data_IF_450814294446
#
_entry.id   IF_450814294446
#
_cell.length_a   1.000
_cell.length_b   1.000
_cell.length_c   1.000
_cell.angle_alpha   90.00
_cell.angle_beta   90.00
_cell.angle_gamma   90.00
#
_symmetry.space_group_name_H-M   'P 1'
#
loop_
_entity.id
_entity.type
_entity.pdbx_description
1 polymer ?
#
# COMPACT_ATOMS: atom_id res chain seq x y z
N UNK A 1 0.84 -9.00 36.12
CA UNK A 1 1.40 -9.59 34.67
C UNK A 1 2.50 -8.49 34.79
N UNK A 2 3.88 -8.38 34.33
CA UNK A 2 5.04 -7.60 34.17
C UNK A 2 4.49 -7.05 32.87
N UNK A 3 4.68 -5.73 32.93
CA UNK A 3 4.57 -4.89 31.58
C UNK A 3 5.80 -5.22 30.38
N UNK A 4 5.20 -5.99 29.09
CA UNK A 4 6.12 -6.15 28.42
C UNK A 4 7.52 -4.52 27.98
N UNK A 5 8.58 -5.10 28.50
CA UNK A 5 9.05 -3.64 28.10
C UNK A 5 9.90 -3.53 26.63
N UNK A 6 8.60 -3.62 26.22
CA UNK A 6 9.50 -3.34 24.24
C UNK A 6 9.80 -2.10 24.33
N UNK A 7 11.38 -1.71 23.83
CA UNK A 7 11.82 -0.87 23.09
C UNK A 7 11.04 -0.60 21.65
N UNK A 8 10.40 0.44 21.54
CA UNK A 8 10.11 0.69 20.07
C UNK A 8 10.99 2.23 19.50
N UNK A 9 11.27 2.20 18.24
CA UNK A 9 11.74 3.60 18.07
C UNK A 9 10.84 3.76 16.18
N UNK A 10 10.33 4.83 16.55
CA UNK A 10 9.43 5.83 15.17
C UNK A 10 10.10 6.92 14.72
N UNK A 11 10.74 6.30 13.58
CA UNK A 11 11.93 7.05 12.36
C UNK A 11 10.86 7.75 11.58
N UNK A 12 10.45 9.33 11.82
CA UNK A 12 9.65 10.22 11.46
C UNK A 12 10.48 11.44 10.56
N UNK A 13 10.62 12.03 9.48
CA UNK A 13 11.31 12.78 8.97
C UNK A 13 10.13 13.91 9.30
N UNK A 14 10.99 15.10 10.10
CA UNK A 14 10.28 16.33 10.44
C UNK A 14 9.67 17.16 9.50
N UNK A 15 10.42 17.39 8.45
CA UNK A 15 9.54 18.27 7.84
C UNK A 15 8.53 17.22 6.61
N UNK A 16 8.00 16.48 6.75
CA UNK A 16 6.90 15.68 5.96
C UNK A 16 6.04 15.43 7.17
N UNK A 17 5.04 16.33 6.90
CA UNK A 17 3.92 16.83 7.84
C UNK A 17 3.16 14.82 7.85
N UNK A 18 2.98 14.44 6.61
CA UNK A 18 2.21 12.96 6.89
C UNK A 18 3.05 12.14 7.66
N UNK A 19 4.50 11.81 7.99
CA UNK A 19 5.26 11.24 8.21
C UNK A 19 4.86 11.26 9.94
N UNK A 20 4.87 12.82 10.63
CA UNK A 20 4.96 13.56 11.74
C UNK A 20 3.14 12.69 12.41
N UNK A 21 2.47 13.68 11.73
CA UNK A 21 1.22 12.91 11.78
C UNK A 21 1.03 11.25 12.18
N UNK A 22 1.55 10.14 11.32
CA UNK A 22 1.77 8.79 11.72
C UNK A 22 2.05 8.41 12.50
N UNK A 23 3.48 9.13 12.61
CA UNK A 23 4.57 8.93 13.77
C UNK A 23 3.74 9.24 14.77
N UNK A 24 2.91 10.42 15.04
CA UNK A 24 2.57 10.76 17.15
C UNK A 24 0.78 9.51 16.83
N UNK A 25 0.44 9.50 16.03
CA UNK A 25 -1.29 8.38 15.95
C UNK A 25 -0.71 7.22 16.53
N UNK A 26 0.93 6.59 15.79
CA UNK A 26 1.34 4.97 16.11
C UNK A 26 1.87 5.38 17.28
N UNK A 27 2.61 6.44 17.84
CA UNK A 27 2.67 6.58 19.17
C UNK A 27 1.84 6.78 20.22
N UNK A 28 0.73 7.33 19.99
CA UNK A 28 -0.71 6.96 20.89
C UNK A 28 -1.22 5.78 20.83
N UNK A 29 -0.74 5.07 20.03
CA UNK A 29 -1.75 3.78 19.75
C UNK A 29 -0.64 2.78 20.77
N UNK A 30 0.40 2.79 20.49
CA UNK A 30 0.97 2.17 21.70
C UNK A 30 1.17 2.50 23.16
N UNK A 31 0.99 3.49 23.35
CA UNK A 31 1.00 4.43 24.94
C UNK A 31 -0.47 3.78 24.99
N UNK A 32 -1.28 3.83 24.74
CA UNK A 32 -3.13 3.03 24.42
C UNK A 32 -2.65 1.14 25.40
N UNK A 33 -1.51 0.93 25.22
CA UNK A 33 -1.13 -0.21 25.23
C UNK A 33 -0.36 -1.00 26.57
N UNK A 34 0.17 0.45 27.37
CA UNK A 34 1.03 0.63 28.52
C UNK A 34 2.54 0.53 27.24
N UNK A 35 2.78 0.57 26.34
CA UNK A 35 3.93 1.20 25.91
C UNK A 35 4.57 2.00 24.80
N UNK A 36 5.56 2.71 25.69
CA UNK A 36 6.28 3.79 25.29
C UNK A 36 7.30 4.07 23.76
N UNK A 37 7.17 4.92 22.78
CA UNK A 37 7.80 4.98 21.96
C UNK A 37 8.56 5.83 22.00
N UNK A 38 9.54 5.42 21.44
CA UNK A 38 10.54 6.94 21.32
C UNK A 38 10.79 7.51 19.49
N UNK A 39 9.99 8.57 19.19
CA UNK A 39 9.91 9.16 17.71
C UNK A 39 11.62 9.74 17.71
N UNK A 40 12.33 9.85 16.55
CA UNK A 40 13.18 10.31 16.18
C UNK A 40 13.29 10.75 14.50
N UNK A 41 14.06 12.05 14.25
CA UNK A 41 14.11 11.77 12.58
C UNK A 41 15.54 11.69 11.93
N UNK A 42 16.48 10.57 13.06
CA UNK A 42 17.23 9.98 12.59
C UNK A 42 17.02 8.99 12.08
N UNK A 43 17.66 8.37 10.94
CA UNK A 43 17.19 6.95 10.19
C UNK A 43 18.83 5.89 10.13
N UNK A 44 19.75 6.17 11.32
CA UNK A 44 20.43 5.75 12.01
C UNK A 44 19.71 4.40 12.35
N UNK A 45 20.02 3.14 12.52
CA UNK A 45 19.89 1.93 13.00
C UNK A 45 19.93 2.23 14.95
N UNK A 46 18.80 1.80 15.70
CA UNK A 46 19.07 1.69 16.65
C UNK A 46 18.91 0.66 17.23
N UNK A 47 19.40 0.36 18.92
CA UNK A 47 18.95 -0.48 19.35
C UNK A 47 17.37 -0.25 20.06
N UNK A 48 16.40 -1.27 19.37
CA UNK A 48 15.15 -1.27 19.52
C UNK A 48 14.85 -2.69 19.51
N UNK A 49 13.83 -2.87 19.96
CA UNK A 49 13.33 -4.74 19.54
C UNK A 49 11.72 -3.91 18.39
N UNK A 50 10.93 -2.72 17.87
CA UNK A 50 10.19 -2.59 17.34
C UNK A 50 10.90 -1.33 16.14
N UNK A 51 11.25 -0.90 14.86
CA UNK A 51 11.50 -0.09 14.31
C UNK A 51 10.38 0.14 13.57
N UNK A 52 9.90 1.60 13.46
CA UNK A 52 7.88 1.95 12.75
C UNK A 52 8.98 2.88 12.05
N UNK A 53 8.61 2.85 10.59
CA UNK A 53 8.89 4.02 9.62
C UNK A 53 7.83 4.17 8.60
N UNK A 54 7.96 5.04 8.03
CA UNK A 54 7.23 5.98 6.81
C UNK A 54 7.82 4.88 5.44
N UNK A 55 7.16 4.56 4.34
CA UNK A 55 7.67 3.88 3.46
C UNK A 55 9.52 3.14 3.02
N UNK A 56 9.22 2.55 1.97
CA UNK A 56 10.80 1.85 1.60
C UNK A 56 11.84 2.70 1.06
N UNK A 57 13.00 2.93 1.42
CA UNK A 57 13.98 3.67 1.07
C UNK A 57 15.33 3.39 1.31
N UNK A 58 16.55 3.63 0.39
CA UNK A 58 17.99 3.06 1.29
C UNK A 58 18.23 3.29 2.42
N UNK A 59 17.78 4.56 2.75
CA UNK A 59 18.00 4.99 4.26
C UNK A 59 17.26 4.16 5.03
N UNK A 60 16.34 3.29 5.14
CA UNK A 60 16.21 2.57 5.67
C UNK A 60 16.24 0.92 5.87
N UNK A 61 16.97 0.65 4.68
CA UNK A 61 17.81 -0.15 4.28
C UNK A 61 18.48 -0.56 5.21
N UNK A 62 18.99 0.41 5.97
CA UNK A 62 20.09 0.02 7.40
C UNK A 62 19.15 -0.78 8.23
N UNK A 63 18.35 0.16 8.76
CA UNK A 63 17.12 -0.57 9.78
C UNK A 63 16.54 -1.58 9.67
N UNK A 64 16.23 -1.61 8.59
CA UNK A 64 15.76 -3.27 8.32
C UNK A 64 16.74 -4.31 8.51
N UNK A 65 18.02 -4.01 7.74
CA UNK A 65 19.34 -5.32 7.61
C UNK A 65 19.23 -5.56 9.26
N UNK A 66 19.69 -4.52 10.13
CA UNK A 66 19.73 -4.60 11.79
C UNK A 66 18.72 -5.25 12.11
N UNK A 67 17.57 -5.05 11.96
CA UNK A 67 16.36 -5.96 12.48
C UNK A 67 16.23 -7.03 12.16
N UNK A 68 16.27 -7.26 11.12
CA UNK A 68 16.31 -8.73 10.08
C UNK A 68 18.08 -9.68 10.45
N UNK A 69 19.02 -8.58 11.24
CA UNK A 69 19.91 -9.55 11.71
C UNK A 69 20.31 -10.28 13.19
N UNK A 70 19.16 -9.31 13.77
CA UNK A 70 18.84 -9.74 15.26
C UNK A 70 17.13 -10.53 15.22
N UNK A 71 16.75 -10.67 14.15
CA UNK A 71 15.05 -11.76 14.69
C UNK A 71 14.49 -10.95 15.13
N UNK A 72 14.40 -9.32 14.37
CA UNK A 72 13.23 -8.55 14.78
C UNK A 72 12.87 -8.45 13.48
N UNK A 73 11.26 -7.88 13.95
CA UNK A 73 10.70 -7.33 12.59
C UNK A 73 10.64 -5.93 13.02
N UNK A 74 9.93 -5.15 11.55
CA UNK A 74 9.55 -3.62 11.67
C UNK A 74 8.08 -3.78 11.47
N UNK A 75 7.60 -2.52 11.81
CA UNK A 75 6.72 -1.83 11.12
C UNK A 75 6.40 -0.69 10.18
N UNK A 76 6.28 -1.25 8.71
CA UNK A 76 5.99 -0.47 7.76
C UNK A 76 4.86 0.38 7.66
N UNK A 77 4.37 1.68 7.51
CA UNK A 77 3.90 2.69 7.45
C UNK A 77 3.57 3.45 6.26
N UNK A 78 2.10 3.17 5.23
CA UNK A 78 2.03 3.78 4.10
C UNK A 78 0.85 4.24 4.14
N UNK A 79 0.57 4.79 2.83
CA UNK A 79 -1.11 5.31 2.26
C UNK A 79 -1.81 4.24 2.89
N UNK A 80 -3.19 4.71 3.13
CA UNK A 80 -4.17 4.14 3.09
C UNK A 80 -4.50 3.09 1.64
N UNK A 81 -5.39 1.87 1.64
CA UNK A 81 -5.87 1.66 0.12
C UNK A 81 -6.98 1.93 0.08
N UNK A 82 -7.43 2.64 0.83
CA UNK A 82 -9.37 2.95 0.45
C UNK A 82 -9.41 4.46 1.03
N UNK A 83 -10.41 4.77 0.51
CA UNK A 83 -11.03 6.39 0.76
C UNK A 83 -9.67 7.66 0.67
N UNK A 84 -9.98 8.65 1.15
CA UNK A 84 -8.68 9.05 0.56
C UNK A 84 -7.53 8.62 1.45
N UNK A 85 -6.65 8.39 0.45
CA UNK A 85 -5.71 7.76 0.91
C UNK A 85 -4.22 8.00 1.46
N UNK A 86 -4.64 9.92 1.45
CA UNK A 86 -3.84 10.51 2.38
C UNK A 86 -4.23 11.14 3.99
N UNK A 87 -5.75 10.67 4.36
CA UNK A 87 -5.93 10.97 5.44
C UNK A 87 -6.45 9.37 6.16
N UNK A 88 -6.12 8.12 5.79
CA UNK A 88 -5.44 6.95 6.34
C UNK A 88 -4.89 6.27 5.99
N UNK A 89 -4.30 5.85 7.12
CA UNK A 89 -2.30 4.75 6.53
C UNK A 89 -2.46 3.84 6.59
N UNK A 90 -1.81 2.45 6.01
CA UNK A 90 -2.09 0.99 6.62
C UNK A 90 -0.33 1.32 7.38
N UNK A 91 -0.44 -0.07 8.24
CA UNK A 91 0.68 -0.49 8.85
C UNK A 91 0.54 -1.86 8.50
N UNK A 92 1.79 -2.39 8.29
CA UNK A 92 2.61 -3.35 7.91
C UNK A 92 3.33 -4.42 8.47
N UNK A 93 3.92 -5.49 9.15
CA UNK A 93 4.56 -6.27 9.43
C UNK A 93 5.92 -6.04 8.66
N UNK A 94 7.30 -5.81 8.55
CA UNK A 94 8.37 -6.53 7.70
C UNK A 94 7.75 -5.96 5.54
N UNK A 95 6.88 -5.58 5.38
CA UNK A 95 6.87 -5.29 4.22
C UNK A 95 5.53 -4.30 3.99
N UNK A 96 5.45 -3.60 2.71
CA UNK A 96 4.33 -2.93 2.16
C UNK A 96 3.64 -3.75 1.68
N UNK A 97 2.09 -3.04 1.27
CA UNK A 97 1.77 -4.13 0.13
C UNK A 97 1.34 -5.40 0.30
N UNK A 98 1.67 -6.11 -0.80
CA UNK A 98 1.81 -7.25 -0.40
C UNK A 98 2.51 -8.17 -0.21
N UNK A 99 3.69 -7.70 0.70
CA UNK A 99 4.67 -7.73 1.20
C UNK A 99 4.74 -7.57 2.85
N UNK A 100 3.48 -7.05 3.16
CA UNK A 100 3.07 -6.80 4.41
C UNK A 100 2.25 -8.07 4.94
N UNK A 101 2.49 -8.29 6.58
CA UNK A 101 1.78 -8.74 7.40
C UNK A 101 0.75 -7.74 8.39
N UNK A 102 -0.31 -8.19 8.13
CA UNK A 102 -1.20 -7.29 8.80
C UNK A 102 -2.19 -7.81 9.79
N UNK A 103 -2.05 -8.82 10.46
CA UNK A 103 -2.31 -9.28 11.58
C UNK A 103 -3.70 -9.54 11.13
N UNK A 104 -4.64 -9.58 10.42
CA UNK A 104 -6.25 -9.29 9.90
C UNK A 104 -6.78 -10.78 10.54
N UNK A 105 -5.92 -12.00 10.51
CA UNK A 105 -6.40 -13.41 10.54
C UNK A 105 -7.70 -12.96 11.51
N UNK A 106 -8.98 -13.68 11.52
CA UNK A 106 -10.15 -13.23 12.54
C UNK A 106 -10.35 -11.82 12.99
N UNK A 107 -9.75 -11.39 12.14
CA UNK A 107 -10.00 -9.86 12.58
C UNK A 107 -11.87 -9.12 13.06
N UNK A 108 -12.22 -8.58 13.70
CA UNK A 108 -13.83 -8.66 13.64
C UNK A 108 -14.06 -7.66 12.48
N UNK A 109 -14.82 -7.61 11.76
CA UNK A 109 -15.52 -7.05 10.83
C UNK A 109 -15.89 -5.60 11.53
N UNK A 110 -15.77 -4.84 12.61
CA UNK A 110 -15.89 -3.85 12.87
C UNK A 110 -15.13 -2.56 12.40
N UNK A 111 -14.09 -2.77 12.40
CA UNK A 111 -12.95 -2.24 11.61
C UNK A 111 -13.07 -1.62 10.21
N UNK A 112 -13.16 -2.92 9.61
CA UNK A 112 -13.59 -2.49 8.14
C UNK A 112 -15.24 -1.94 8.01
N UNK A 113 -15.84 -2.34 8.94
CA UNK A 113 -17.26 -1.32 8.45
C UNK A 113 -17.29 0.41 8.84
N UNK A 114 -16.25 0.63 10.01
CA UNK A 114 -16.16 1.41 10.31
C UNK A 114 -15.86 2.50 8.84
N UNK A 115 -14.98 1.65 8.08
CA UNK A 115 -14.51 2.68 6.66
C UNK A 115 -15.90 2.85 6.14
N UNK A 116 -16.64 2.43 6.02
CA UNK A 116 -18.36 3.19 5.25
C UNK A 116 -18.21 2.70 3.88
N UNK A 117 -17.28 1.84 3.04
CA UNK A 117 -16.80 2.04 1.58
C UNK A 117 -18.16 1.50 1.46
N UNK A 118 -18.37 2.10 0.03
CA UNK A 118 -19.52 1.71 -0.68
C UNK A 118 -18.42 0.60 -1.91
N UNK A 119 -19.09 -0.42 -1.49
CA UNK A 119 -18.79 -1.42 -2.29
C UNK A 119 -19.66 -2.14 -3.01
N UNK A 120 -19.94 -2.03 -4.47
CA UNK A 120 -20.82 -2.33 -5.53
C UNK A 120 -20.67 -3.50 -5.53
N UNK A 121 -22.10 -4.58 -6.23
CA UNK A 121 -21.80 -5.61 -6.68
C UNK A 121 -21.12 -5.63 -7.77
N UNK A 122 -20.48 -7.02 -7.88
CA UNK A 122 -19.49 -7.46 -9.09
C UNK A 122 -20.68 -7.15 -10.54
N UNK A 123 -19.68 -6.59 -11.45
CA UNK A 123 -20.48 -6.55 -13.06
C UNK A 123 -20.59 -7.63 -13.79
N UNK A 124 -21.18 -7.87 -14.64
CA UNK A 124 -21.23 -9.12 -15.61
C UNK A 124 -20.81 -8.64 -16.72
N UNK A 125 -21.38 -7.30 -16.93
CA UNK A 125 -20.67 -6.55 -18.38
C UNK A 125 -19.86 -5.68 -18.35
N UNK A 126 -19.61 -5.15 -19.97
CA UNK A 126 -18.65 -3.48 -19.74
C UNK A 126 -18.14 -3.61 -21.22
N UNK A 127 -17.87 -3.23 -21.83
CA UNK A 127 -17.52 -2.71 -23.37
C UNK A 127 -16.11 -3.18 -24.02
N UNK A 128 -14.81 -3.27 -22.36
CA UNK A 128 -13.96 -3.53 -22.64
C UNK A 128 -12.73 -3.93 -21.24
N UNK A 129 -11.50 -3.83 -21.88
CA UNK A 129 -10.50 -3.99 -20.74
C UNK A 129 -9.77 -3.73 -20.68
N UNK A 130 -9.90 -3.07 -18.90
CA UNK A 130 -9.21 -1.59 -19.10
C UNK A 130 -7.43 -2.53 -17.70
N UNK A 131 -6.41 -1.91 -18.64
CA UNK A 131 -5.07 -2.09 -18.43
C UNK A 131 -4.55 -1.04 -17.51
N UNK A 132 -4.21 -1.14 -16.32
CA UNK A 132 -3.64 0.10 -15.49
C UNK A 132 -2.21 0.01 -15.30
N UNK A 133 -1.62 1.21 -15.67
CA UNK A 133 -0.12 1.86 -16.03
C UNK A 133 0.27 2.14 -14.56
N UNK A 134 1.38 2.15 -14.38
CA UNK A 134 2.06 1.95 -13.04
C UNK A 134 3.24 3.18 -13.37
N UNK A 135 4.20 3.66 -12.16
CA UNK A 135 5.47 4.14 -12.82
C UNK A 135 6.29 3.22 -12.18
N UNK A 136 7.13 2.97 -13.40
CA UNK A 136 8.64 2.13 -13.30
C UNK A 136 9.36 2.08 -11.94
N UNK A 137 9.52 3.61 -11.73
CA UNK A 137 10.74 3.22 -10.54
C UNK A 137 9.90 3.11 -9.17
N UNK A 138 8.34 2.66 -9.05
CA UNK A 138 8.10 2.71 -8.09
C UNK A 138 8.46 1.27 -7.40
N UNK A 139 8.82 1.44 -6.17
CA UNK A 139 9.84 0.53 -5.13
C UNK A 139 8.49 -0.96 -5.57
N UNK A 140 7.53 -0.86 -5.92
CA UNK A 140 6.50 -1.93 -5.68
C UNK A 140 6.58 -2.81 -6.91
N UNK A 141 7.39 -2.26 -8.25
CA UNK A 141 8.05 -2.75 -9.21
C UNK A 141 9.27 -3.32 -9.29
N UNK A 142 9.76 -3.11 -7.96
CA UNK A 142 11.12 -3.56 -7.91
C UNK A 142 11.49 -4.80 -8.55
N UNK A 143 12.61 -5.12 -9.88
CA UNK A 143 13.03 -5.81 -10.78
C UNK A 143 11.99 -6.14 -11.53
N UNK A 144 10.94 -5.78 -11.37
CA UNK A 144 9.96 -5.97 -12.87
C UNK A 144 9.94 -4.95 -14.32
N UNK A 145 10.41 -5.62 -15.26
CA UNK A 145 10.20 -4.73 -16.43
C UNK A 145 8.95 -4.58 -17.00
N UNK A 146 8.22 -3.42 -16.71
CA UNK A 146 6.94 -3.17 -17.06
C UNK A 146 6.39 -3.08 -18.09
N UNK A 147 7.25 -2.47 -19.14
CA UNK A 147 6.91 -2.86 -20.61
C UNK A 147 6.50 -4.00 -21.33
N UNK A 148 7.69 -4.93 -21.10
CA UNK A 148 7.40 -6.13 -21.19
C UNK A 148 6.43 -7.35 -21.15
N UNK A 149 5.97 -6.71 -19.30
CA UNK A 149 5.32 -7.53 -18.65
C UNK A 149 3.84 -6.63 -19.72
N UNK A 150 4.02 -5.37 -19.81
CA UNK A 150 1.98 -4.68 -20.44
C UNK A 150 2.21 -5.33 -21.76
N UNK A 151 3.34 -5.46 -23.02
CA UNK A 151 3.35 -6.36 -24.09
C UNK A 151 2.80 -8.11 -24.07
N UNK A 152 3.18 -8.84 -23.06
CA UNK A 152 2.64 -9.97 -22.73
C UNK A 152 1.53 -10.37 -22.36
N UNK A 153 1.04 -9.18 -21.33
CA UNK A 153 -0.23 -9.42 -20.70
C UNK A 153 -0.77 -8.70 -22.06
N UNK A 154 -1.16 -7.93 -22.78
CA UNK A 154 -2.04 -7.83 -24.14
C UNK A 154 -2.23 -8.84 -25.08
N UNK A 155 -0.61 -9.56 -25.55
CA UNK A 155 -0.52 -10.68 -26.45
C UNK A 155 -0.97 -12.20 -25.81
N UNK A 156 -0.90 -12.07 -24.44
CA UNK A 156 -1.92 -13.04 -23.55
C UNK A 156 -3.80 -12.66 -24.05
N UNK A 157 -3.97 -11.66 -23.30
CA UNK A 157 -5.32 -11.37 -23.49
C UNK A 157 -5.80 -11.11 -25.06
N UNK A 158 -5.56 -10.89 -26.07
CA UNK A 158 -5.51 -11.20 -27.98
C UNK A 158 -5.99 -12.86 -28.13
N UNK A 159 -5.36 -13.32 -27.03
CA UNK A 159 -5.56 -14.88 -27.63
C UNK A 159 -6.97 -15.48 -27.11
N UNK A 160 -7.42 -14.90 -25.85
CA UNK A 160 -8.64 -15.27 -25.18
C UNK A 160 -9.64 -14.37 -24.93
N UNK A 161 -9.74 -13.17 -25.85
CA UNK A 161 -10.94 -12.37 -25.86
C UNK A 161 -10.84 -11.65 -27.01
N UNK A 162 -11.85 -10.94 -27.67
CA UNK A 162 -11.73 -9.99 -28.46
C UNK A 162 -12.14 -8.69 -28.12
N UNK A 163 -12.13 -8.79 -26.72
CA UNK A 163 -12.54 -7.59 -25.92
C UNK A 163 -11.58 -6.51 -25.94
N UNK A 164 -11.91 -4.88 -26.28
CA UNK A 164 -10.92 -4.19 -26.44
C UNK A 164 -10.06 -3.96 -25.39
N UNK A 165 -8.36 -4.02 -25.30
CA UNK A 165 -7.50 -3.76 -23.95
C UNK A 165 -7.12 -2.13 -24.15
N UNK A 166 -8.36 -1.24 -23.07
CA UNK A 166 -7.69 0.00 -22.91
C UNK A 166 -6.61 -0.18 -22.22
N UNK A 167 -5.42 0.82 -22.76
CA UNK A 167 -4.17 0.98 -21.46
C UNK A 167 -4.53 2.78 -20.88
N UNK A 168 -4.77 2.35 -19.86
CA UNK A 168 -4.73 3.52 -18.47
C UNK A 168 -3.34 4.35 -18.49
N UNK A 169 -3.01 5.01 -18.82
CA UNK A 169 -1.24 5.23 -18.30
C UNK A 169 -1.15 6.15 -16.59
N UNK A 170 -0.32 5.86 -16.02
CA UNK A 170 -0.38 6.38 -14.65
C UNK A 170 -0.35 8.05 -14.97
N UNK A 171 -1.61 8.72 -14.21
CA UNK A 171 -1.10 10.35 -14.07
C UNK A 171 -0.11 10.91 -13.72
N UNK A 172 1.10 10.73 -13.48
CA UNK A 172 1.93 11.34 -13.60
C UNK A 172 2.73 11.24 -14.44
N UNK A 173 2.75 10.47 -15.98
CA UNK A 173 3.24 10.34 -16.78
C UNK A 173 2.21 10.86 -18.17
N UNK A 174 1.20 10.99 -18.04
CA UNK A 174 0.06 11.57 -19.05
C UNK A 174 -1.08 11.85 -18.29
N UNK A 175 -1.81 12.78 -18.39
CA UNK A 175 -3.04 13.11 -18.07
C UNK A 175 -4.15 12.04 -18.81
N UNK A 176 -4.94 11.75 -18.08
CA UNK A 176 -5.95 10.96 -18.74
C UNK A 176 -7.54 11.72 -18.60
N UNK A 177 -7.65 11.29 -20.20
CA UNK A 177 -9.03 12.89 -20.35
C UNK A 177 -10.16 11.91 -19.29
N UNK A 178 -10.14 10.61 -19.40
CA UNK A 178 -11.42 10.60 -18.07
C UNK A 178 -10.81 10.04 -16.77
N UNK A 179 -11.76 10.30 -15.69
CA UNK A 179 -11.46 9.82 -14.32
C UNK A 179 -11.32 8.37 -14.31
N UNK A 180 -10.68 7.94 -13.42
CA UNK A 180 -10.68 6.28 -12.83
C UNK A 180 -12.12 6.00 -12.89
N UNK A 181 -13.07 6.40 -12.28
CA UNK A 181 -14.63 5.90 -12.15
C UNK A 181 -15.08 5.88 -13.13
N UNK A 182 -14.92 6.80 -13.76
CA UNK A 182 -15.58 6.78 -15.57
C UNK A 182 -14.79 5.99 -16.63
N UNK A 183 -13.41 5.49 -16.47
CA UNK A 183 -12.75 4.28 -17.08
C UNK A 183 -13.12 3.09 -16.38
N UNK A 184 -13.47 2.72 -15.29
CA UNK A 184 -13.98 1.88 -14.86
C UNK A 184 -15.83 1.01 -14.90
N UNK A 185 -16.48 2.61 -14.93
CA UNK A 185 -17.59 2.52 -15.73
C UNK A 185 -17.94 1.40 -16.49
N UNK A 186 -17.31 1.63 -17.74
CA UNK A 186 -17.20 0.90 -19.14
C UNK A 186 -16.33 0.01 -19.26
N UNK A 187 -15.56 -0.60 -18.33
CA UNK A 187 -14.39 -1.64 -18.13
C UNK A 187 -15.70 -3.16 -17.38
N UNK A 188 -15.10 -3.72 -18.68
CA UNK A 188 -15.63 -5.90 -18.16
C UNK A 188 -14.74 -6.32 -17.19
N UNK A 189 -13.16 -5.76 -17.44
CA UNK A 189 -12.90 -6.80 -16.55
C UNK A 189 -11.06 -5.27 -15.89
N UNK A 190 -10.58 -5.31 -15.01
CA UNK A 190 -9.34 -4.52 -14.71
C UNK A 190 -7.83 -5.59 -14.49
N UNK A 191 -7.27 -5.05 -15.11
CA UNK A 191 -6.14 -6.00 -15.58
C UNK A 191 -4.81 -4.98 -14.56
N UNK A 192 -4.24 -5.25 -13.71
CA UNK A 192 -2.98 -4.67 -13.17
C UNK A 192 -2.03 -5.37 -12.33
N UNK A 193 -0.63 -4.71 -12.13
CA UNK A 193 0.62 -6.06 -11.67
C UNK A 193 0.12 -6.00 -10.20
N UNK A 194 0.35 -4.59 -9.36
CA UNK A 194 -0.29 -4.06 -8.02
C UNK A 194 -0.48 -2.62 -7.66
N UNK A 195 -0.82 -2.14 -8.65
CA UNK A 195 -1.75 -0.78 -8.82
C UNK A 195 -2.82 -0.72 -7.43
N UNK A 196 -2.51 -0.30 -6.64
CA UNK A 196 -3.85 0.47 -5.72
C UNK A 196 -5.09 0.67 -6.06
N UNK A 197 -4.90 1.34 -7.73
CA UNK A 197 -6.10 1.30 -8.06
C UNK A 197 -6.97 0.07 -8.87
N UNK A 198 -6.47 -1.05 -8.10
CA UNK A 198 -6.98 -2.35 -8.26
C UNK A 198 -8.08 -2.53 -7.23
N UNK A 199 -7.93 -1.94 -6.08
CA UNK A 199 -8.79 -1.47 -4.60
C UNK A 199 -9.92 -1.09 -5.23
N UNK A 200 -9.72 0.10 -6.11
CA UNK A 200 -10.83 1.05 -6.62
C UNK A 200 -11.78 0.54 -7.57
N UNK A 201 -11.23 0.00 -8.17
CA UNK A 201 -11.88 -1.47 -9.03
C UNK A 201 -12.67 -2.41 -8.33
N UNK A 202 -12.29 -3.49 -6.88
CA UNK A 202 -12.84 -4.04 -6.34
C UNK A 202 -14.16 -3.25 -6.27
N UNK A 203 -13.96 -2.60 -5.35
CA UNK A 203 -14.99 -1.42 -4.84
C UNK A 203 -15.85 -1.16 -5.61
N UNK A 204 -15.64 -0.60 -7.15
CA UNK A 204 -16.57 -0.61 -8.00
C UNK A 204 -17.19 -1.87 -8.74
N UNK A 205 -17.36 -3.14 -8.32
CA UNK A 205 -17.64 -4.34 -8.56
C UNK A 205 -16.72 -4.40 -10.04
N UNK A 206 -15.53 -4.07 -10.56
CA UNK A 206 -14.75 -4.52 -11.77
C UNK A 206 -13.59 -5.34 -11.21
#
# INVERSE_FOLDING_TARGET
MEAIKMKITIHAVARFEHQVKWAKALSDGFKKHGIEAKTTNDFTPTDCDLACFWGHSTLKDAIKNKQASEGKSYLALERGYTRDRTEYASVGFDGPANLGEYCNKNSPPDRFAELNLDVKPWKTDGDYILMLGQVPSDCALRGLNLAKWTEETKLKLSKITDKEVRFRPHPQYKATVNTLKQDLSGASCVITYNSTSGVDAALNGV
#
